data_IF_026720863150
#
_entry.id   IF_026720863150
#
_cell.length_a   1.000
_cell.length_b   1.000
_cell.length_c   1.000
_cell.angle_alpha   90.00
_cell.angle_beta   90.00
_cell.angle_gamma   90.00
#
_symmetry.space_group_name_H-M   'P 1'
#
loop_
_entity.id
_entity.type
_entity.pdbx_description
1 polymer ?
#
# COMPACT_ATOMS: atom_id res chain seq x y z
N UNK A 1 16.39 -0.18 -1.81
CA UNK A 1 16.02 1.15 -1.40
C UNK A 1 14.80 0.92 -0.15
N UNK A 2 14.51 1.54 0.57
CA UNK A 2 13.33 1.54 1.93
C UNK A 2 12.26 1.51 0.85
N UNK A 3 10.85 1.47 0.99
CA UNK A 3 9.50 1.83 0.63
C UNK A 3 8.22 1.86 1.67
N UNK A 4 7.53 2.74 1.62
CA UNK A 4 5.99 2.97 2.02
C UNK A 4 4.92 3.49 1.54
N UNK A 5 4.21 2.02 1.25
CA UNK A 5 3.00 1.91 0.28
C UNK A 5 1.98 1.41 0.60
N UNK A 6 0.51 2.03 0.61
CA UNK A 6 -0.69 1.27 0.92
C UNK A 6 -1.43 1.14 -0.65
N UNK A 7 -1.94 0.27 -0.95
CA UNK A 7 -2.50 -0.67 -1.78
C UNK A 7 -3.55 -1.10 -1.87
N UNK A 8 -4.53 -0.67 -2.64
CA UNK A 8 -6.22 -0.51 -2.18
C UNK A 8 -6.41 -1.13 -3.52
N UNK A 9 -6.54 -2.40 -2.77
CA UNK A 9 -6.99 -3.59 -4.78
C UNK A 9 -8.57 -3.34 -4.61
N UNK A 10 -9.23 -2.99 -5.64
CA UNK A 10 -10.68 -3.11 -5.44
C UNK A 10 -11.00 -4.30 -6.62
N UNK A 11 -12.74 -4.54 -6.45
CA UNK A 11 -13.08 -5.98 -6.50
C UNK A 11 -12.94 -5.99 -7.98
N UNK A 12 -12.89 -6.78 -9.06
CA UNK A 12 -13.12 -7.39 -10.14
C UNK A 12 -14.65 -6.80 -10.34
N UNK A 13 -14.76 -6.41 -11.58
CA UNK A 13 -16.21 -5.48 -12.29
C UNK A 13 -17.06 -6.79 -12.71
N UNK A 14 -18.09 -6.68 -11.28
CA UNK A 14 -18.85 -7.93 -11.14
C UNK A 14 -19.99 -8.49 -12.69
N UNK A 15 -20.22 -7.79 -13.79
CA UNK A 15 -20.89 -7.74 -15.03
C UNK A 15 -19.79 -6.74 -16.43
N UNK A 16 -18.79 -7.20 -16.81
CA UNK A 16 -18.43 -6.80 -18.17
C UNK A 16 -18.92 -6.97 -18.72
N UNK A 17 -19.15 -5.53 -19.81
CA UNK A 17 -20.19 -5.38 -21.05
C UNK A 17 -18.63 -6.06 -22.23
N UNK A 18 -17.86 -5.71 -22.00
CA UNK A 18 -16.74 -6.58 -22.71
C UNK A 18 -16.17 -7.94 -22.83
N UNK A 19 -16.25 -8.40 -23.74
CA UNK A 19 -15.97 -9.94 -24.34
C UNK A 19 -14.89 -10.96 -23.39
N UNK A 20 -14.81 -11.27 -23.35
CA UNK A 20 -13.81 -12.65 -22.22
C UNK A 20 -12.30 -12.53 -22.23
N UNK A 21 -12.14 -12.10 -23.97
CA UNK A 21 -10.90 -11.74 -24.47
C UNK A 21 -10.24 -10.21 -23.52
N UNK A 22 -10.96 -9.32 -23.29
CA UNK A 22 -10.62 -8.44 -22.34
C UNK A 22 -10.08 -8.70 -21.22
N UNK A 23 -9.98 -9.59 -20.66
CA UNK A 23 -9.38 -10.08 -19.59
C UNK A 23 -9.98 -9.65 -18.00
N UNK A 24 -9.83 -9.54 -16.86
CA UNK A 24 -9.92 -9.15 -15.59
C UNK A 24 -8.74 -7.37 -15.48
N UNK A 25 -9.96 -6.71 -15.20
CA UNK A 25 -9.20 -5.50 -14.39
C UNK A 25 -9.72 -4.78 -13.56
N UNK A 26 -8.73 -5.07 -12.53
CA UNK A 26 -9.55 -4.37 -10.85
C UNK A 26 -8.62 -3.33 -10.95
N UNK A 27 -9.14 -1.73 -10.61
CA UNK A 27 -8.42 -0.97 -10.43
C UNK A 27 -7.43 -0.90 -8.76
N UNK A 28 -6.78 -0.51 -9.33
CA UNK A 28 -5.62 -0.23 -8.08
C UNK A 28 -5.33 1.15 -7.76
N UNK A 29 -5.94 1.79 -6.33
CA UNK A 29 -5.22 2.72 -5.64
C UNK A 29 -3.88 2.89 -4.72
N UNK A 30 -2.61 3.19 -5.28
CA UNK A 30 -1.45 3.26 -4.43
C UNK A 30 -1.30 4.63 -4.05
N UNK A 31 -0.95 4.65 -2.92
CA UNK A 31 -0.32 5.87 -2.08
C UNK A 31 0.92 5.65 -1.62
N UNK A 32 1.89 5.94 -2.25
CA UNK A 32 3.63 6.34 -2.20
C UNK A 32 3.81 7.02 -0.64
N UNK A 33 4.20 6.80 0.83
CA UNK A 33 4.41 7.78 1.30
C UNK A 33 6.07 7.89 1.55
N UNK A 34 7.10 6.94 1.03
CA UNK A 34 8.41 6.86 0.40
C UNK A 34 9.06 6.02 -0.26
N UNK A 35 9.75 6.39 -1.03
CA UNK A 35 10.48 7.02 -1.44
C UNK A 35 9.28 7.86 -2.56
N UNK A 36 9.61 9.31 -2.73
CA UNK A 36 8.92 10.13 -4.34
C UNK A 36 7.15 9.57 -3.92
N UNK A 37 6.86 10.54 -3.02
CA UNK A 37 5.33 10.76 -2.38
C UNK A 37 4.22 11.15 -3.52
N UNK A 38 3.36 10.00 -3.53
CA UNK A 38 2.52 10.60 -4.63
C UNK A 38 1.48 9.55 -4.59
N UNK A 39 0.32 9.41 -5.55
CA UNK A 39 -0.51 9.07 -5.10
C UNK A 39 -1.09 8.34 -7.16
N UNK A 40 -0.85 7.42 -7.27
CA UNK A 40 -1.59 6.29 -8.37
C UNK A 40 -2.24 5.72 -8.59
N UNK A 41 -3.62 6.28 -9.31
CA UNK A 41 -4.45 5.30 -9.68
C UNK A 41 -4.52 4.65 -11.13
N UNK A 42 -4.35 2.81 -10.88
CA UNK A 42 -4.17 2.30 -12.12
C UNK A 42 -6.24 2.13 -12.49
N UNK A 43 -6.18 2.68 -14.11
CA UNK A 43 -7.87 2.62 -14.33
C UNK A 43 -7.46 1.56 -16.07
N UNK A 44 -8.88 0.79 -15.94
CA UNK A 44 -8.64 0.64 -17.27
C UNK A 44 -9.40 1.14 -18.27
N UNK A 45 -8.95 1.48 -19.29
CA UNK A 45 -9.29 2.32 -20.89
C UNK A 45 -9.13 1.48 -21.81
N UNK A 46 -9.96 2.05 -23.01
CA UNK A 46 -9.87 1.65 -24.06
C UNK A 46 -8.87 1.91 -24.88
N UNK A 47 -8.07 0.96 -25.26
CA UNK A 47 -7.01 1.23 -26.35
C UNK A 47 -7.24 1.98 -27.03
N UNK A 48 -6.43 3.10 -27.37
CA UNK A 48 -6.74 4.02 -28.86
C UNK A 48 -6.05 3.76 -29.83
N UNK A 49 -6.66 3.37 -31.12
CA UNK A 49 -6.80 3.35 -32.09
C UNK A 49 -7.59 2.49 -33.44
N UNK A 50 -6.93 2.05 -34.57
CA UNK A 50 -7.94 1.37 -35.86
C UNK A 50 -8.29 -0.18 -35.21
N UNK A 51 -8.22 -0.36 -33.95
CA UNK A 51 -8.09 -1.91 -33.57
C UNK A 51 -9.14 -2.39 -32.06
N UNK A 52 -10.59 -2.31 -32.98
CA UNK A 52 -11.47 -3.04 -32.01
C UNK A 52 -11.98 -1.97 -30.41
N UNK A 53 -12.73 -3.19 -29.88
CA UNK A 53 -12.49 -2.91 -27.88
C UNK A 53 -11.52 -3.47 -27.36
N UNK A 54 -10.62 -2.89 -27.35
CA UNK A 54 -8.84 -3.53 -26.68
C UNK A 54 -9.11 -2.62 -25.37
N UNK A 55 -8.70 -3.36 -23.98
CA UNK A 55 -8.37 -2.95 -23.13
C UNK A 55 -7.24 -2.75 -22.87
N UNK A 56 -6.72 -1.74 -21.66
CA UNK A 56 -5.55 -1.27 -21.34
C UNK A 56 -5.48 -0.72 -20.09
N UNK A 57 -4.58 -1.48 -18.71
CA UNK A 57 -4.72 -0.03 -17.76
C UNK A 57 -3.68 0.40 -17.80
N UNK A 58 -4.26 2.12 -17.57
CA UNK A 58 -3.36 3.45 -17.59
C UNK A 58 -2.89 3.62 -15.93
N UNK A 59 -1.97 4.11 -15.75
CA UNK A 59 -1.70 4.80 -14.57
C UNK A 59 -2.48 6.01 -14.16
N UNK A 60 -3.43 6.81 -14.01
CA UNK A 60 -3.69 8.50 -13.47
C UNK A 60 -2.46 8.40 -12.45
N UNK A 61 -1.17 9.12 -12.41
CA UNK A 61 0.17 9.97 -11.43
C UNK A 61 0.03 10.69 -10.76
N UNK A 62 0.46 11.09 -9.55
CA UNK A 62 0.31 12.42 -9.40
C UNK A 62 1.56 12.31 -8.17
N UNK A 63 2.80 12.76 -8.73
CA UNK A 63 3.23 13.00 -7.64
C UNK A 63 3.72 14.30 -6.63
N UNK A 64 3.67 14.40 -5.33
CA UNK A 64 3.95 15.61 -4.81
C UNK A 64 4.66 16.34 -5.10
N UNK A 65 6.20 16.34 -5.15
CA UNK A 65 6.78 17.18 -6.08
C UNK A 65 6.21 17.90 -7.23
N UNK A 66 5.73 17.14 -7.97
CA UNK A 66 4.76 18.10 -9.33
C UNK A 66 3.56 19.11 -8.97
N UNK A 67 2.90 18.60 -8.22
CA UNK A 67 1.38 18.71 -7.56
C UNK A 67 1.49 20.15 -6.54
N UNK A 68 2.50 20.59 -5.47
CA UNK A 68 2.66 21.06 -4.64
C UNK A 68 4.59 22.20 -4.88
N UNK A 69 4.93 21.74 -5.70
CA UNK A 69 6.21 22.62 -6.77
C UNK A 69 6.90 22.82 -5.21
N UNK A 70 7.70 23.61 -5.46
CA UNK A 70 8.56 23.61 -4.17
C UNK A 70 9.38 23.15 -2.91
N UNK A 71 7.77 23.22 -2.13
CA UNK A 71 7.28 23.03 -0.81
C UNK A 71 7.00 21.42 -1.10
N UNK A 72 6.48 20.99 -2.03
CA UNK A 72 6.41 19.82 -1.95
C UNK A 72 7.85 18.72 -2.19
N UNK A 73 9.11 19.23 -2.81
CA UNK A 73 10.05 18.86 -2.60
C UNK A 73 10.99 18.99 -1.73
N UNK A 74 10.52 19.57 -0.54
CA UNK A 74 11.21 19.44 0.89
C UNK A 74 10.14 19.09 1.86
N UNK A 75 9.39 18.32 2.47
CA UNK A 75 8.37 18.08 2.98
C UNK A 75 9.46 18.09 4.78
N UNK A 76 8.56 19.23 5.68
CA UNK A 76 8.93 19.27 6.99
C UNK A 76 9.44 17.56 7.32
N UNK A 77 10.33 17.50 8.33
CA UNK A 77 10.65 16.11 9.22
C UNK A 77 9.67 15.96 9.88
N UNK A 78 9.35 14.43 10.35
CA UNK A 78 7.88 13.68 10.65
C UNK A 78 8.64 14.67 12.55
N UNK A 79 9.18 14.91 12.62
CA UNK A 79 9.88 15.43 14.08
C UNK A 79 9.30 16.88 14.76
N UNK A 80 10.08 17.36 13.53
CA UNK A 80 9.42 18.83 13.05
C UNK A 80 7.62 19.59 12.88
N UNK A 81 7.23 18.30 12.46
CA UNK A 81 5.73 18.54 12.48
C UNK A 81 5.23 17.79 13.53
N UNK A 82 5.42 17.03 14.08
CA UNK A 82 5.01 16.42 15.25
C UNK A 82 5.40 17.55 17.15
N UNK A 83 6.30 18.30 16.58
CA UNK A 83 6.81 18.90 17.90
C UNK A 83 6.00 20.37 17.97
N UNK A 84 5.64 20.54 16.82
CA UNK A 84 4.76 21.82 16.34
C UNK A 84 3.25 21.64 16.42
N UNK A 85 2.66 20.59 16.34
CA UNK A 85 1.58 19.74 16.64
C UNK A 85 1.39 20.27 18.41
N UNK A 86 2.42 19.77 18.76
CA UNK A 86 2.40 20.09 20.21
C UNK A 86 2.05 21.40 20.80
N UNK A 87 3.18 22.29 20.12
CA UNK A 87 3.07 23.59 20.53
C UNK A 87 1.97 24.08 19.98
N UNK A 88 1.16 23.74 19.32
CA UNK A 88 -0.15 24.76 18.65
C UNK A 88 -1.34 23.83 19.80
N UNK A 89 -0.76 22.53 20.54
CA UNK A 89 -2.16 22.08 21.20
C UNK A 89 -2.69 21.14 20.21
N UNK A 90 -2.52 20.85 18.87
CA UNK A 90 -2.90 20.05 18.00
C UNK A 90 -2.70 18.20 18.30
N UNK A 91 -3.56 17.02 18.84
CA UNK A 91 -3.36 16.34 18.90
C UNK A 91 -3.67 15.25 18.11
N UNK A 92 -3.92 15.53 17.00
CA UNK A 92 -4.29 15.12 16.04
C UNK A 92 -3.43 13.36 15.10
N UNK A 93 -2.21 14.10 15.04
CA UNK A 93 -1.17 12.97 14.74
C UNK A 93 -0.54 12.18 16.11
N UNK A 94 -1.26 12.35 17.20
CA UNK A 94 -0.48 11.30 18.47
C UNK A 94 -1.66 10.52 18.39
N UNK A 95 -1.28 8.78 19.24
CA UNK A 95 -2.28 7.90 19.31
C UNK A 95 -2.73 8.28 20.96
N UNK A 96 -4.32 8.30 20.87
CA UNK A 96 -4.69 8.18 22.12
C UNK A 96 -4.88 6.92 23.04
N UNK A 97 -4.59 6.99 24.11
CA UNK A 97 -4.46 6.11 25.04
C UNK A 97 -5.24 4.70 25.15
N UNK A 98 -6.55 4.82 24.69
CA UNK A 98 -7.44 3.35 24.50
C UNK A 98 -6.91 2.91 23.06
N UNK A 99 -6.74 3.90 21.80
CA UNK A 99 -5.87 2.98 20.86
C UNK A 99 -4.85 2.61 20.90
N UNK A 100 -3.77 2.91 22.09
CA UNK A 100 -2.56 1.96 21.95
C UNK A 100 -2.75 1.08 22.69
N UNK A 101 -3.61 1.01 24.00
CA UNK A 101 -4.50 -0.12 24.43
C UNK A 101 -4.78 -1.03 23.46
N UNK A 102 -5.82 -0.99 22.46
CA UNK A 102 -6.03 -1.51 21.68
C UNK A 102 -5.36 -2.02 21.10
N UNK A 103 -4.38 -1.56 20.13
CA UNK A 103 -3.32 -2.07 19.72
C UNK A 103 -2.45 -3.29 20.53
N UNK A 104 -2.38 -3.22 21.48
CA UNK A 104 -1.74 -4.09 22.35
C UNK A 104 -2.37 -5.18 22.54
N UNK A 105 -3.87 -4.64 23.17
CA UNK A 105 -5.19 -6.20 23.02
C UNK A 105 -4.81 -7.10 22.08
N UNK A 106 -4.29 -6.48 20.34
CA UNK A 106 -4.56 -7.64 19.39
C UNK A 106 -3.47 -8.03 19.04
N UNK A 107 -1.86 -7.39 19.42
CA UNK A 107 -0.44 -7.84 19.48
C UNK A 107 0.11 -8.89 20.26
N UNK A 108 -0.59 -8.94 21.54
CA UNK A 108 0.10 -9.69 22.93
C UNK A 108 -0.27 -10.62 22.72
N UNK A 109 -1.75 -11.65 22.16
CA UNK A 109 -1.98 -12.75 21.79
C UNK A 109 -1.35 -13.43 21.19
N UNK A 110 -0.58 -12.49 19.77
CA UNK A 110 0.14 -13.13 19.05
C UNK A 110 1.41 -13.69 19.55
N UNK A 111 1.96 -12.39 20.27
CA UNK A 111 3.47 -12.75 20.91
C UNK A 111 3.66 -13.96 21.52
N UNK A 112 2.51 -13.83 22.70
CA UNK A 112 2.41 -14.78 23.50
C UNK A 112 2.45 -16.35 23.08
N UNK A 113 1.87 -16.08 21.65
CA UNK A 113 1.44 -17.43 20.48
C UNK A 113 2.71 -17.95 20.16
N UNK A 114 3.40 -17.21 19.86
CA UNK A 114 4.62 -16.99 19.25
C UNK A 114 6.17 -17.99 20.45
N UNK A 115 6.21 -17.34 22.00
CA UNK A 115 6.52 -17.46 22.86
C UNK A 115 6.75 -18.90 23.59
N UNK A 116 5.25 -19.57 23.14
CA UNK A 116 4.16 -20.78 23.94
C UNK A 116 5.22 -21.70 22.35
N UNK A 117 4.91 -21.63 21.33
CA UNK A 117 5.19 -22.55 20.61
C UNK A 117 6.42 -23.04 20.53
N UNK A 118 7.48 -21.76 20.74
CA UNK A 118 9.19 -21.69 20.77
C UNK A 118 8.98 -21.85 18.74
N UNK A 119 8.46 -20.76 18.44
CA UNK A 119 8.35 -20.75 17.09
C UNK A 119 9.57 -19.28 16.77
N UNK A 120 9.96 -19.83 15.85
CA UNK A 120 11.59 -18.52 15.34
C UNK A 120 11.31 -17.62 14.00
N UNK A 121 11.34 -17.06 13.80
CA UNK A 121 11.04 -16.23 12.64
C UNK A 121 11.75 -17.08 11.22
N UNK A 122 10.95 -17.40 10.22
CA UNK A 122 11.54 -17.74 9.08
C UNK A 122 12.70 -17.05 8.41
N UNK A 123 13.81 -17.90 7.91
CA UNK A 123 14.72 -17.23 7.34
C UNK A 123 14.60 -17.00 5.67
N UNK A 124 15.19 -15.67 5.37
CA UNK A 124 14.70 -15.43 3.40
C UNK A 124 16.11 -14.91 3.26
N UNK A 125 16.45 -14.85 2.08
CA UNK A 125 17.80 -14.23 1.71
C UNK A 125 17.62 -12.84 1.82
N UNK A 126 19.00 -11.90 2.11
CA UNK A 126 18.87 -10.59 1.37
C UNK A 126 18.65 -9.98 0.65
N UNK A 127 18.31 -8.92 0.31
CA UNK A 127 17.00 -8.23 -0.68
C UNK A 127 16.10 -8.89 -1.25
N UNK A 128 15.77 -11.03 -0.72
CA UNK A 128 14.72 -10.48 -1.23
C UNK A 128 13.32 -10.22 -1.18
N UNK A 129 11.84 -10.43 -1.12
CA UNK A 129 10.66 -10.04 -0.17
C UNK A 129 10.14 -10.58 0.59
N UNK A 130 10.74 -11.80 0.97
CA UNK A 130 10.38 -12.29 2.53
C UNK A 130 10.42 -13.74 1.83
N UNK A 131 10.05 -14.58 3.10
CA UNK A 131 9.54 -15.91 2.89
C UNK A 131 8.46 -16.07 1.98
N UNK A 132 8.68 -17.57 1.35
CA UNK A 132 7.33 -18.13 0.78
C UNK A 132 6.39 -18.13 1.41
N UNK A 133 6.52 -18.42 2.61
CA UNK A 133 5.10 -18.82 3.53
C UNK A 133 4.06 -17.20 3.25
N UNK A 134 5.13 -15.91 3.36
CA UNK A 134 4.22 -14.49 3.34
C UNK A 134 3.19 -14.65 1.81
N UNK A 135 3.90 -15.49 0.99
CA UNK A 135 3.39 -15.27 -0.36
C UNK A 135 1.73 -16.22 0.11
N UNK A 136 2.32 -17.83 0.53
CA UNK A 136 0.85 -18.62 1.26
C UNK A 136 0.17 -17.87 1.63
N UNK A 137 0.27 -17.06 3.14
CA UNK A 137 -0.54 -16.70 3.71
C UNK A 137 -1.69 -15.80 2.96
N UNK A 138 -1.12 -14.73 1.78
CA UNK A 138 -2.56 -14.23 1.33
C UNK A 138 -2.98 -14.76 0.33
N UNK A 139 -2.39 -15.67 -0.25
CA UNK A 139 -2.81 -16.53 -1.68
C UNK A 139 -3.98 -17.97 -0.89
N UNK A 140 -3.84 -18.17 0.94
CA UNK A 140 -5.05 -18.65 0.64
C UNK A 140 -6.77 -17.63 0.77
N UNK A 141 -6.31 -16.11 0.49
CA UNK A 141 -7.77 -15.73 0.53
C UNK A 141 -7.47 -15.13 -1.17
N UNK A 142 -7.40 -16.09 -1.99
CA UNK A 142 -7.19 -15.86 -3.36
C UNK A 142 -6.48 -13.87 -3.99
N UNK A 143 -5.72 -13.93 -3.00
CA UNK A 143 -5.05 -12.33 -3.16
C UNK A 143 -3.46 -12.66 -3.49
N UNK A 144 -2.69 -11.73 -4.02
CA UNK A 144 -1.61 -11.88 -4.07
C UNK A 144 -0.93 -10.87 -3.98
N UNK A 145 0.35 -10.96 -3.43
CA UNK A 145 1.11 -9.14 -2.75
C UNK A 145 1.52 -8.93 -3.54
N UNK A 146 1.32 -7.63 -3.84
CA UNK A 146 2.34 -6.58 -4.96
C UNK A 146 3.35 -6.77 -4.22
N UNK A 147 4.52 -6.83 -5.68
CA UNK A 147 5.97 -7.51 -5.43
C UNK A 147 6.29 -5.51 -5.05
N UNK A 148 7.27 -5.98 -4.17
CA UNK A 148 8.11 -4.85 -3.92
C UNK A 148 8.90 -4.36 -5.21
N UNK A 149 9.12 -3.22 -6.19
CA UNK A 149 9.36 -2.43 -7.08
C UNK A 149 10.90 -2.08 -6.68
N UNK A 150 12.14 -2.44 -6.31
CA UNK A 150 12.88 -1.63 -5.74
C UNK A 150 13.09 -0.71 -6.07
#
# INVERSE_FOLDING_TARGET
>A
ARSSVISVMFKDTPHSIFGAEAGRHANVLTIRLQPNEGITLQVTIKEPGPGGMRLVDVPLDMTFAEALGPEGSDPPDAYERLIMDVIRGNQTLFMRGDEVEAAWAWTDPIIAGWNRRGEVPKPYDSGSVGPGDADELIRRDGREWRGIVP
#
